data_IF_537622205709
#
_entry.id   IF_537622205709
#
_cell.length_a   1.000
_cell.length_b   1.000
_cell.length_c   1.000
_cell.angle_alpha   90.00
_cell.angle_beta   90.00
_cell.angle_gamma   90.00
#
_symmetry.space_group_name_H-M   'P 1'
#
loop_
_entity.id
_entity.type
_entity.pdbx_description
1 polymer ?
#
# COMPACT_ATOMS: atom_id res chain seq x y z
N UNK A 1 10.12 -2.69 9.85
CA UNK A 1 9.38 -4.03 8.48
C UNK A 1 9.25 -3.57 7.57
N UNK A 2 8.76 -2.17 6.78
CA UNK A 2 8.37 -1.55 5.81
C UNK A 2 9.71 -1.24 5.33
N UNK A 3 10.63 -0.77 5.92
CA UNK A 3 11.77 0.35 5.27
C UNK A 3 12.73 -1.23 5.03
N UNK A 4 12.33 -2.53 5.66
CA UNK A 4 13.79 -3.60 5.74
C UNK A 4 13.13 -4.20 3.98
N UNK A 5 11.58 -4.26 4.19
CA UNK A 5 11.40 -4.93 2.65
C UNK A 5 11.65 -4.25 1.73
N UNK A 6 11.06 -2.88 1.56
CA UNK A 6 11.66 -2.04 0.41
C UNK A 6 13.08 -2.17 0.11
N UNK A 7 14.04 -1.93 1.22
CA UNK A 7 15.28 -2.53 1.12
C UNK A 7 15.69 -3.67 0.55
N UNK A 8 14.99 -4.56 0.83
CA UNK A 8 15.39 -5.70 -0.10
C UNK A 8 14.63 -6.08 -1.39
N UNK A 9 13.80 -5.36 -1.61
CA UNK A 9 13.23 -5.11 -3.17
C UNK A 9 14.26 -3.84 -3.86
N UNK A 10 14.56 -3.38 -3.44
CA UNK A 10 15.78 -2.07 -3.59
C UNK A 10 17.18 -3.02 -4.21
N UNK A 11 17.45 -3.76 -3.48
CA UNK A 11 18.27 -4.66 -3.93
C UNK A 11 18.14 -5.35 -4.58
N UNK A 12 17.84 -6.08 -4.89
CA UNK A 12 16.94 -6.80 -5.80
C UNK A 12 17.22 -6.40 -7.11
N UNK A 13 16.48 -5.29 -7.25
CA UNK A 13 16.20 -4.44 -8.56
C UNK A 13 17.67 -3.85 -9.04
N UNK A 14 18.19 -3.47 -7.98
CA UNK A 14 19.72 -2.68 -8.29
C UNK A 14 20.89 -3.83 -8.84
N UNK A 15 20.39 -5.15 -8.66
CA UNK A 15 21.13 -6.06 -9.05
C UNK A 15 21.00 -6.78 -10.37
N UNK A 16 19.52 -6.56 -11.09
CA UNK A 16 19.05 -6.71 -12.08
C UNK A 16 19.53 -5.38 -12.90
N UNK A 17 19.32 -4.40 -12.45
CA UNK A 17 19.61 -2.93 -12.98
C UNK A 17 21.46 -2.78 -13.31
N UNK A 18 22.17 -3.76 -12.78
CA UNK A 18 23.55 -3.45 -12.99
C UNK A 18 23.62 -4.08 -14.77
N UNK A 19 23.01 -4.58 -15.17
CA UNK A 19 22.83 -5.28 -16.65
C UNK A 19 22.54 -4.19 -17.55
N UNK A 20 21.11 -3.27 -17.05
CA UNK A 20 20.60 -2.68 -17.80
C UNK A 20 20.75 -1.09 -17.95
N UNK A 21 21.58 -0.98 -16.71
CA UNK A 21 22.15 0.46 -16.58
C UNK A 21 20.92 1.71 -16.20
N UNK A 22 19.76 1.28 -15.90
CA UNK A 22 18.90 2.45 -15.80
C UNK A 22 18.14 2.09 -14.38
N UNK A 23 18.22 2.65 -13.56
CA UNK A 23 17.42 2.82 -12.25
C UNK A 23 16.45 3.67 -11.95
N UNK A 24 15.35 2.45 -11.69
CA UNK A 24 13.98 3.33 -11.66
C UNK A 24 13.38 3.25 -10.48
N UNK A 25 12.76 3.84 -9.84
CA UNK A 25 12.45 3.50 -8.43
C UNK A 25 11.36 2.44 -8.68
N UNK A 26 11.45 1.70 -7.40
CA UNK A 26 10.65 0.38 -7.66
C UNK A 26 9.09 0.79 -6.71
N UNK A 27 8.33 0.95 -7.97
CA UNK A 27 6.52 1.45 -7.24
C UNK A 27 5.84 0.16 -6.01
N UNK A 28 6.02 1.16 -4.71
CA UNK A 28 5.39 0.13 -3.28
C UNK A 28 3.78 1.25 -3.53
N UNK A 29 2.52 0.02 -3.43
CA UNK A 29 1.88 0.64 -3.07
C UNK A 29 1.23 0.16 -1.82
N UNK A 30 0.38 0.56 -0.66
CA UNK A 30 0.22 0.22 0.55
C UNK A 30 -1.32 0.09 0.71
N UNK A 31 -2.33 -0.33 1.59
CA UNK A 31 -3.32 -0.37 2.04
C UNK A 31 -3.75 0.17 3.28
N UNK A 32 -4.40 0.99 4.02
CA UNK A 32 -5.08 1.39 5.10
C UNK A 32 -5.78 -0.35 5.42
N UNK A 33 -5.99 -0.56 6.89
CA UNK A 33 -6.56 -1.12 7.58
C UNK A 33 -7.73 -0.59 7.42
N UNK A 34 -9.12 -1.69 7.81
CA UNK A 34 -10.30 -1.24 7.20
C UNK A 34 -11.00 -0.38 9.07
N UNK A 35 -11.27 0.64 8.63
CA UNK A 35 -12.41 1.86 9.53
C UNK A 35 -13.39 0.72 10.42
N UNK A 36 -13.83 -0.11 10.45
CA UNK A 36 -14.78 -0.96 10.39
C UNK A 36 -13.70 -1.70 12.14
N UNK A 37 -12.39 -1.79 11.96
CA UNK A 37 -11.76 -2.21 13.29
C UNK A 37 -12.05 -1.53 14.33
N UNK A 38 -12.71 -0.54 14.40
CA UNK A 38 -12.95 0.56 15.49
C UNK A 38 -13.83 -0.53 16.09
N UNK A 39 -14.90 -1.54 15.58
CA UNK A 39 -15.79 -2.58 16.34
C UNK A 39 -15.88 -3.55 16.87
N UNK A 40 -14.27 -4.08 16.26
CA UNK A 40 -13.40 -4.97 16.64
C UNK A 40 -12.63 -4.84 18.01
N UNK A 41 -12.81 -5.45 18.99
CA UNK A 41 -12.25 -5.33 20.63
C UNK A 41 -11.42 -5.35 21.23
N UNK A 42 -10.52 -6.24 20.52
CA UNK A 42 -8.91 -6.38 20.45
C UNK A 42 -7.58 -5.32 19.03
N UNK A 43 -9.07 -4.73 18.36
CA UNK A 43 -8.19 -3.31 17.57
C UNK A 43 -7.85 -2.44 18.44
N UNK A 44 -6.53 -1.62 18.72
CA UNK A 44 -6.25 -0.62 19.14
C UNK A 44 -5.31 0.21 18.32
N UNK A 45 -4.99 -0.34 17.44
CA UNK A 45 -3.74 0.41 16.86
C UNK A 45 -3.77 0.25 15.52
N UNK A 46 -4.98 0.07 15.15
CA UNK A 46 -5.22 0.21 13.95
C UNK A 46 -5.03 1.93 12.79
N UNK A 47 -5.58 2.56 13.56
CA UNK A 47 -5.44 4.38 13.41
C UNK A 47 -4.06 4.61 13.21
N UNK A 48 -3.47 3.94 14.18
CA UNK A 48 -2.10 4.51 13.93
C UNK A 48 -1.34 3.74 13.36
N UNK A 49 -1.30 2.83 12.91
CA UNK A 49 -0.73 2.16 11.59
C UNK A 49 -1.26 2.48 10.35
N UNK A 50 -2.53 2.92 10.01
CA UNK A 50 -2.99 3.92 8.64
C UNK A 50 -2.22 5.13 8.87
N UNK A 51 -1.95 6.24 9.74
CA UNK A 51 -1.28 6.86 10.07
C UNK A 51 -0.11 6.76 9.69
N UNK A 52 0.67 5.74 9.81
CA UNK A 52 1.89 5.08 9.95
C UNK A 52 1.90 5.11 8.09
N UNK A 53 1.53 4.27 8.18
CA UNK A 53 0.94 3.53 6.33
C UNK A 53 1.10 5.50 5.08
N UNK A 54 0.10 5.86 5.84
CA UNK A 54 0.52 7.23 4.47
C UNK A 54 1.52 8.42 5.24
N UNK A 55 2.13 8.44 6.25
CA UNK A 55 3.65 8.89 6.31
C UNK A 55 4.60 8.57 5.48
N UNK A 56 4.65 6.76 5.64
CA UNK A 56 5.82 6.13 4.86
C UNK A 56 5.71 6.37 3.12
N UNK A 57 3.76 6.23 2.67
CA UNK A 57 3.74 6.68 1.53
C UNK A 57 3.96 8.57 0.63
N UNK A 58 4.09 8.96 1.77
CA UNK A 58 4.74 10.56 1.74
C UNK A 58 5.75 10.61 1.57
N UNK A 59 6.66 9.58 2.11
CA UNK A 59 8.20 9.68 1.75
C UNK A 59 8.70 9.93 0.63
N UNK A 60 8.11 9.18 -0.49
CA UNK A 60 8.92 9.01 -1.99
C UNK A 60 7.95 9.00 -2.76
N UNK A 61 8.13 9.88 -4.02
CA UNK A 61 7.48 9.66 -5.47
C UNK A 61 6.92 8.44 -6.00
N UNK A 62 7.27 7.52 -5.16
CA UNK A 62 6.94 6.25 -6.18
C UNK A 62 6.19 5.02 -5.21
N UNK A 63 5.85 5.70 -4.20
CA UNK A 63 4.96 5.50 -3.20
C UNK A 63 3.32 5.84 -2.83
N UNK A 64 2.73 4.91 -2.64
CA UNK A 64 0.88 5.40 -2.34
C UNK A 64 0.68 4.55 -1.47
N UNK A 65 -0.50 5.09 -1.10
CA UNK A 65 -1.69 4.80 -0.09
C UNK A 65 -2.91 4.74 0.00
N UNK A 66 -3.65 3.72 -0.26
CA UNK A 66 -4.57 3.32 -0.44
C UNK A 66 -5.19 3.56 0.79
N UNK A 67 -6.31 3.80 0.74
CA UNK A 67 -8.01 4.10 1.86
C UNK A 67 -8.61 2.81 1.73
N UNK A 68 -8.97 2.49 3.05
CA UNK A 68 -9.60 1.19 3.15
C UNK A 68 -11.06 2.02 3.99
N UNK A 69 -11.33 3.57 3.81
CA UNK A 69 -12.69 4.25 4.43
C UNK A 69 -13.35 3.99 3.35
N UNK A 70 -14.76 3.39 4.01
CA UNK A 70 -16.08 3.24 3.67
C UNK A 70 -16.25 1.75 3.19
N UNK A 71 -15.28 1.09 3.45
CA UNK A 71 -15.38 -0.71 3.10
C UNK A 71 -15.55 -1.30 3.68
N UNK A 72 -16.46 -2.60 3.66
CA UNK A 72 -17.33 -3.23 4.67
C UNK A 72 -16.40 -4.23 4.84
N UNK A 73 -16.77 -4.87 6.12
CA UNK A 73 -16.37 -6.14 6.39
C UNK A 73 -17.06 -7.12 6.33
N UNK A 74 -16.82 -8.38 6.42
CA UNK A 74 -17.77 -9.60 6.25
C UNK A 74 -18.56 -9.73 7.28
N UNK A 75 -18.74 -9.45 8.40
CA UNK A 75 -19.36 -9.71 9.44
C UNK A 75 -19.22 -9.75 10.58
N UNK A 76 -17.62 -9.71 10.53
CA UNK A 76 -16.62 -9.82 11.92
C UNK A 76 -16.15 -8.40 12.45
N UNK A 77 -16.25 -7.42 11.69
CA UNK A 77 -15.34 -6.33 11.68
C UNK A 77 -13.84 -6.65 12.03
N UNK A 78 -13.72 -7.80 11.30
CA UNK A 78 -12.37 -8.09 11.37
C UNK A 78 -11.50 -7.76 9.70
N UNK A 79 -12.20 -8.57 8.87
CA UNK A 79 -11.76 -8.92 7.36
C UNK A 79 -12.77 -8.29 6.81
N UNK A 80 -12.15 -7.97 5.53
CA UNK A 80 -12.96 -7.20 4.59
C UNK A 80 -13.89 -8.57 3.59
N UNK A 81 -15.25 -7.95 3.42
CA UNK A 81 -15.95 -8.33 2.59
C UNK A 81 -15.75 -8.72 1.07
N UNK A 82 -16.03 -9.64 0.10
CA UNK A 82 -15.83 -10.25 -0.78
C UNK A 82 -15.63 -8.39 -2.01
N UNK A 83 -16.91 -7.92 -1.65
CA UNK A 83 -17.31 -6.79 -2.60
C UNK A 83 -16.27 -5.52 -2.12
N UNK A 84 -15.86 -5.45 -0.58
CA UNK A 84 -14.78 -4.66 -0.41
C UNK A 84 -13.22 -4.89 -0.67
N UNK A 85 -13.17 -6.60 -0.90
CA UNK A 85 -11.81 -6.64 -1.20
C UNK A 85 -11.79 -6.16 -3.13
N UNK A 86 -13.07 -6.13 -3.46
CA UNK A 86 -13.47 -5.94 -4.64
C UNK A 86 -12.31 -4.25 -5.12
N UNK A 87 -13.88 -4.14 -4.45
CA UNK A 87 -13.08 -1.83 -4.45
C UNK A 87 -12.05 -1.61 -3.80
N UNK A 88 -11.56 -2.16 -2.94
CA UNK A 88 -9.78 -2.37 -3.03
C UNK A 88 -8.81 -2.18 -3.80
N UNK A 89 -9.43 -3.27 -4.92
CA UNK A 89 -8.51 -4.24 -5.48
C UNK A 89 -8.51 -3.04 -6.85
N UNK A 90 -9.52 -2.45 -7.09
CA UNK A 90 -9.42 -1.30 -7.97
C UNK A 90 -8.72 0.49 -7.92
N UNK A 91 -8.89 0.46 -6.26
CA UNK A 91 -8.17 1.55 -5.68
C UNK A 91 -6.64 1.36 -5.74
N UNK A 92 -6.31 0.08 -5.57
CA UNK A 92 -4.64 -0.32 -6.04
C UNK A 92 -4.27 -0.09 -7.09
N UNK A 93 -5.11 -0.70 -7.96
CA UNK A 93 -5.03 -0.21 -9.34
C UNK A 93 -5.04 1.19 -9.53
N UNK A 94 -5.79 1.83 -9.66
CA UNK A 94 -5.55 3.75 -9.73
C UNK A 94 -4.53 4.19 -8.54
N UNK A 95 -4.10 3.44 -8.17
CA UNK A 95 -2.74 4.39 -6.92
C UNK A 95 -1.77 3.94 -7.84
N UNK A 96 -1.63 2.50 -8.39
CA UNK A 96 -0.46 1.98 -9.06
C UNK A 96 -0.28 2.69 -10.64
N UNK A 97 -1.65 2.64 -11.50
CA UNK A 97 -1.35 3.52 -12.42
C UNK A 97 -0.43 5.21 -12.32
N UNK A 98 -1.10 5.89 -11.03
CA UNK A 98 -1.13 7.24 -10.51
C UNK A 98 0.63 6.97 -10.20
N UNK A 99 1.15 5.95 -9.70
CA UNK A 99 2.49 6.26 -9.25
C UNK A 99 3.16 5.74 -10.55
N UNK A 100 2.73 4.94 -11.42
CA UNK A 100 3.65 4.83 -12.86
C UNK A 100 3.74 5.64 -13.55
N UNK A 101 2.61 6.80 -13.77
CA UNK A 101 2.68 7.77 -14.71
C UNK A 101 3.49 8.90 -14.02
N UNK A 102 3.20 9.22 -12.96
CA UNK A 102 3.76 10.24 -12.03
C UNK A 102 5.72 10.58 -12.31
N UNK A 103 5.89 8.77 -12.18
CA UNK A 103 7.34 8.55 -12.25
C UNK A 103 8.22 7.99 -13.47
N UNK A 104 7.19 8.09 -14.50
CA UNK A 104 7.78 8.08 -15.86
C UNK A 104 7.61 6.17 -15.94
N UNK A 105 7.21 5.68 -15.27
CA UNK A 105 7.51 4.09 -15.56
C UNK A 105 6.45 3.51 -16.89
N UNK A 106 5.52 4.43 -17.06
CA UNK A 106 4.49 3.76 -17.91
C UNK A 106 4.22 5.46 -18.64
#
# INVERSE_FOLDING_TARGET
>A
MMAEFEARLRDGAKQQDRVQAVAQPLPVVVGELGDYLDGFASSKYHRVINAQLHEYAAGAPARACVTARDLPHKGDHLHFSARAQRMLGLRYADAWLGVALHTGLI
#
